data_IF_919286986131
#
_entry.id   IF_919286986131
#
_cell.length_a   1.000
_cell.length_b   1.000
_cell.length_c   1.000
_cell.angle_alpha   90.00
_cell.angle_beta   90.00
_cell.angle_gamma   90.00
#
_symmetry.space_group_name_H-M   'P 1'
#
loop_
_entity.id
_entity.type
_entity.pdbx_description
1 polymer ?
#
# COMPACT_ATOMS: atom_id res chain seq x y z
N UNK A 1 -14.74 -27.94 30.56
CA UNK A 1 -16.44 -28.27 29.72
C UNK A 1 -16.56 -27.43 28.71
N UNK A 2 -16.15 -27.70 27.89
CA UNK A 2 -16.29 -26.64 26.40
C UNK A 2 -17.99 -26.22 26.55
N UNK A 3 -18.15 -25.25 26.45
CA UNK A 3 -19.33 -24.75 26.06
C UNK A 3 -19.42 -24.51 24.31
N UNK A 4 -19.54 -25.36 23.67
CA UNK A 4 -20.57 -24.95 22.50
C UNK A 4 -21.00 -24.56 21.64
N UNK A 5 -21.11 -23.62 21.32
CA UNK A 5 -22.31 -21.97 20.86
C UNK A 5 -22.75 -22.77 19.59
N UNK A 6 -24.03 -23.61 20.10
CA UNK A 6 -25.13 -24.12 18.93
C UNK A 6 -25.30 -23.23 18.47
N UNK A 7 -25.01 -22.95 16.93
CA UNK A 7 -25.52 -22.17 15.94
C UNK A 7 -26.76 -22.15 15.60
N UNK A 8 -28.27 -21.62 15.75
CA UNK A 8 -28.87 -21.68 15.29
C UNK A 8 -29.17 -21.56 13.85
N UNK A 9 -30.23 -22.82 13.24
CA UNK A 9 -30.24 -23.19 12.33
C UNK A 9 -31.08 -22.11 11.34
N UNK A 10 -30.88 -21.98 10.49
CA UNK A 10 -31.70 -21.01 9.21
C UNK A 10 -32.53 -21.35 8.76
N UNK A 11 -33.92 -20.69 9.22
CA UNK A 11 -35.29 -20.81 8.57
C UNK A 11 -35.51 -19.99 7.29
N UNK A 12 -36.74 -20.55 6.83
CA UNK A 12 -37.55 -19.30 6.02
C UNK A 12 -38.29 -18.83 6.69
N UNK A 13 -37.92 -17.14 6.20
CA UNK A 13 -38.75 -16.10 7.12
C UNK A 13 -40.35 -15.57 7.17
N UNK A 14 -41.26 -16.89 6.05
CA UNK A 14 -42.30 -17.73 6.46
C UNK A 14 -42.34 -18.02 8.27
N UNK A 15 -41.43 -18.53 8.83
CA UNK A 15 -41.99 -18.68 10.16
C UNK A 15 -41.08 -17.50 11.53
N UNK A 16 -40.80 -16.52 10.88
CA UNK A 16 -40.92 -15.52 11.85
C UNK A 16 -41.81 -14.58 12.21
N UNK A 17 -41.93 -14.34 13.03
CA UNK A 17 -43.26 -13.40 13.62
C UNK A 17 -42.43 -12.11 13.02
N UNK A 18 -43.86 -10.81 12.37
CA UNK A 18 -43.31 -10.10 11.98
C UNK A 18 -42.53 -8.86 12.96
N UNK A 19 -43.29 -8.69 13.96
CA UNK A 19 -43.40 -8.04 15.21
C UNK A 19 -42.41 -8.35 16.06
N UNK A 20 -41.51 -9.56 15.77
CA UNK A 20 -39.98 -10.09 16.49
C UNK A 20 -39.42 -9.18 15.58
N UNK A 21 -39.90 -8.91 14.55
CA UNK A 21 -38.68 -8.27 13.49
C UNK A 21 -37.65 -7.06 14.46
N UNK A 22 -35.99 -7.13 13.95
CA UNK A 22 -35.67 -6.56 15.07
C UNK A 22 -35.76 -4.99 14.09
N UNK A 23 -35.26 -4.00 14.56
CA UNK A 23 -35.23 -2.60 13.88
C UNK A 23 -33.99 -2.79 12.82
N UNK A 24 -33.98 -2.29 11.70
CA UNK A 24 -33.00 -1.90 10.45
C UNK A 24 -32.16 -1.70 11.16
N UNK A 25 -30.95 -1.62 11.72
CA UNK A 25 -30.17 -1.10 11.67
C UNK A 25 -28.90 -1.21 10.51
N UNK A 26 -28.91 0.31 10.11
CA UNK A 26 -27.92 0.96 9.26
C UNK A 26 -26.15 1.40 10.12
N UNK A 27 -25.67 0.75 9.58
CA UNK A 27 -24.23 0.68 10.15
C UNK A 27 -23.25 1.75 8.62
N UNK A 28 -22.32 2.42 9.35
CA UNK A 28 -21.15 2.94 8.13
C UNK A 28 -20.48 1.62 7.44
N UNK A 29 -20.16 1.55 6.17
CA UNK A 29 -19.29 0.86 5.79
C UNK A 29 -17.89 1.59 5.64
N UNK A 30 -16.50 1.04 5.92
CA UNK A 30 -15.19 1.66 6.21
C UNK A 30 -14.96 2.80 6.64
N UNK A 31 -15.54 2.27 8.08
CA UNK A 31 -15.22 3.30 9.40
C UNK A 31 -13.70 3.90 9.87
N UNK A 32 -12.83 2.33 9.52
CA UNK A 32 -11.46 2.54 9.46
C UNK A 32 -10.51 3.61 8.27
N UNK A 33 -9.68 4.18 8.86
CA UNK A 33 -8.76 5.13 7.80
C UNK A 33 -8.09 3.91 7.70
N UNK A 34 -7.91 4.03 6.03
CA UNK A 34 -6.71 3.16 5.16
C UNK A 34 -5.32 3.22 5.68
N UNK A 35 -4.68 2.02 6.40
CA UNK A 35 -3.37 2.70 7.05
C UNK A 35 -2.28 2.98 5.53
N UNK A 36 -1.54 3.71 6.52
CA UNK A 36 -0.70 4.68 5.72
C UNK A 36 0.53 3.49 5.03
N UNK A 37 0.87 3.64 3.78
CA UNK A 37 1.64 3.11 3.07
C UNK A 37 2.72 3.66 2.34
N UNK A 38 3.99 2.96 2.03
CA UNK A 38 4.90 3.78 0.74
C UNK A 38 4.45 3.64 -0.67
N UNK A 39 4.33 5.14 -1.04
CA UNK A 39 3.96 5.80 -2.79
C UNK A 39 5.07 5.84 -3.17
N UNK A 40 5.54 5.29 -4.36
CA UNK A 40 7.06 5.46 -4.69
C UNK A 40 6.28 6.45 -6.45
N UNK A 41 7.27 7.24 -6.86
CA UNK A 41 7.17 7.65 -8.16
C UNK A 41 7.91 7.05 -9.56
N UNK A 42 7.81 6.94 -10.65
CA UNK A 42 8.71 6.30 -11.74
C UNK A 42 10.27 6.77 -11.16
N UNK A 43 10.87 6.19 -12.04
CA UNK A 43 12.35 6.25 -11.87
C UNK A 43 12.57 7.40 -13.23
N UNK A 44 13.66 8.29 -11.86
CA UNK A 44 14.25 9.57 -12.79
C UNK A 44 15.11 9.04 -13.73
N UNK A 45 15.92 9.68 -15.13
CA UNK A 45 16.80 9.47 -15.81
C UNK A 45 18.00 9.69 -15.23
N UNK A 46 19.05 8.68 -15.79
CA UNK A 46 20.30 8.16 -15.28
C UNK A 46 20.76 9.79 -14.60
N UNK A 47 21.76 9.62 -13.84
CA UNK A 47 22.40 10.71 -13.14
C UNK A 47 23.77 11.25 -14.36
N UNK A 48 23.77 10.20 -14.92
CA UNK A 48 24.49 10.22 -16.59
C UNK A 48 23.99 9.73 -17.34
N UNK A 49 24.11 9.99 -19.13
CA UNK A 49 24.05 9.29 -20.11
C UNK A 49 24.65 8.48 -20.61
N UNK A 50 25.84 8.21 -20.06
CA UNK A 50 26.91 7.09 -20.72
C UNK A 50 27.54 6.59 -19.05
N UNK A 51 28.25 5.48 -19.19
CA UNK A 51 29.26 5.07 -18.12
C UNK A 51 30.54 4.83 -18.65
N UNK A 52 31.13 5.94 -17.88
CA UNK A 52 32.69 5.87 -18.47
C UNK A 52 32.76 5.24 -17.32
N UNK A 53 34.84 4.75 -17.44
CA UNK A 53 35.53 4.64 -16.70
C UNK A 53 35.19 4.93 -15.18
N UNK A 54 34.93 4.14 -14.24
CA UNK A 54 34.78 4.06 -12.81
C UNK A 54 33.47 4.62 -12.43
N UNK A 55 32.83 5.10 -13.35
CA UNK A 55 31.63 5.89 -12.98
C UNK A 55 30.21 4.79 -13.00
N UNK A 56 29.35 5.06 -11.64
CA UNK A 56 28.59 4.38 -11.68
C UNK A 56 27.26 5.36 -11.66
N UNK A 57 26.77 5.71 -12.85
CA UNK A 57 25.46 6.19 -12.47
C UNK A 57 24.62 5.35 -11.95
N UNK A 58 23.74 6.75 -11.52
CA UNK A 58 22.23 5.95 -10.52
C UNK A 58 21.27 6.90 -10.87
N UNK A 59 19.63 6.00 -10.78
CA UNK A 59 18.91 6.40 -11.12
C UNK A 59 18.17 6.87 -9.56
N UNK A 60 17.54 8.15 -9.92
CA UNK A 60 16.12 7.97 -8.46
C UNK A 60 15.00 8.29 -8.55
N UNK A 61 13.98 7.92 -7.54
CA UNK A 61 12.66 7.82 -7.78
C UNK A 61 12.35 8.44 -6.47
N UNK A 62 10.94 9.53 -6.28
CA UNK A 62 10.43 9.44 -5.04
C UNK A 62 9.99 8.32 -4.36
N UNK A 63 10.22 8.43 -3.31
CA UNK A 63 9.29 7.21 -2.36
C UNK A 63 9.10 8.08 -0.89
N UNK A 64 7.63 7.82 -0.79
CA UNK A 64 6.96 8.71 0.28
C UNK A 64 6.17 8.60 1.35
N UNK A 65 6.32 8.61 2.33
CA UNK A 65 4.86 7.95 3.24
C UNK A 65 3.71 8.35 2.82
N UNK A 66 2.60 8.00 2.87
CA UNK A 66 1.27 8.32 2.43
C UNK A 66 0.31 7.88 3.36
N UNK A 67 -1.05 8.50 3.75
CA UNK A 67 -2.19 8.32 4.54
C UNK A 67 -2.96 7.71 3.16
N UNK A 68 -4.34 7.15 3.89
CA UNK A 68 -5.46 6.57 3.33
C UNK A 68 -5.86 8.22 1.78
N UNK A 69 -5.87 8.94 2.04
CA UNK A 69 -6.16 10.33 0.90
C UNK A 69 -4.96 10.69 0.40
N UNK A 70 -3.63 9.80 -0.04
CA UNK A 70 -2.66 10.12 -0.87
C UNK A 70 -1.67 11.52 -0.08
N UNK A 71 -2.29 12.39 1.39
CA UNK A 71 -1.26 13.11 1.94
C UNK A 71 0.19 12.61 1.83
N UNK A 72 0.86 13.43 2.14
CA UNK A 72 2.26 13.16 2.43
C UNK A 72 2.24 13.03 3.80
N UNK A 73 3.36 12.03 4.84
CA UNK A 73 3.35 11.68 6.13
C UNK A 73 5.25 12.03 6.15
N UNK A 74 5.42 12.14 7.52
CA UNK A 74 6.58 11.86 8.34
C UNK A 74 6.75 9.96 7.35
N UNK A 75 8.10 9.86 7.30
CA UNK A 75 8.52 8.07 7.14
C UNK A 75 8.25 7.15 8.69
N UNK A 76 7.90 7.41 9.63
CA UNK A 76 7.80 6.88 10.76
C UNK A 76 6.46 6.57 10.74
N UNK A 77 5.41 7.13 10.45
CA UNK A 77 4.26 6.46 10.22
C UNK A 77 4.71 5.10 9.17
N UNK A 78 4.80 4.84 8.41
CA UNK A 78 5.02 4.14 7.41
C UNK A 78 6.40 2.63 7.99
N UNK A 79 5.77 1.74 7.80
CA UNK A 79 6.41 0.27 7.72
C UNK A 79 8.23 0.02 6.95
N UNK A 80 8.95 0.69 7.92
CA UNK A 80 10.60 0.91 7.15
C UNK A 80 10.29 -0.53 6.29
N UNK A 81 10.65 -1.71 6.84
CA UNK A 81 10.95 -2.85 6.24
C UNK A 81 10.42 -2.80 5.30
N UNK A 82 9.22 -2.31 4.49
CA UNK A 82 9.07 -2.20 3.29
C UNK A 82 8.76 -1.04 2.63
N UNK A 83 9.84 -0.18 2.80
CA UNK A 83 10.59 1.25 2.18
C UNK A 83 11.02 0.95 0.96
N UNK A 84 10.43 0.81 -0.38
CA UNK A 84 11.13 0.84 -1.34
C UNK A 84 12.52 1.69 -1.72
N UNK A 85 13.36 1.28 -2.49
CA UNK A 85 14.42 1.76 -2.47
C UNK A 85 14.28 3.04 -3.50
N UNK A 86 15.14 3.96 -2.84
CA UNK A 86 15.19 5.47 -3.53
C UNK A 86 16.28 5.68 -4.49
N UNK A 87 16.93 4.93 -4.78
CA UNK A 87 18.27 4.84 -5.59
C UNK A 87 18.69 3.49 -5.94
N UNK A 88 18.98 2.97 -7.27
CA UNK A 88 19.52 1.90 -8.11
C UNK A 88 20.38 2.32 -8.94
N UNK A 89 21.38 1.39 -9.43
CA UNK A 89 22.62 1.40 -10.30
C UNK A 89 21.58 1.63 -11.91
N UNK A 90 22.32 2.73 -12.75
CA UNK A 90 21.91 2.24 -13.86
C UNK A 90 22.62 1.24 -14.76
N UNK A 91 21.85 0.37 -15.32
CA UNK A 91 22.60 -0.87 -16.09
C UNK A 91 22.52 -0.72 -17.69
N UNK A 92 21.19 0.21 -18.49
CA UNK A 92 21.33 0.64 -19.50
C UNK A 92 21.34 1.65 -20.36
N UNK A 93 22.45 1.72 -20.15
CA UNK A 93 22.93 3.24 -20.67
C UNK A 93 24.42 2.72 -21.61
N UNK A 94 24.54 3.88 -22.86
CA UNK A 94 25.74 3.41 -23.61
C UNK A 94 27.30 3.57 -22.70
N UNK A 95 28.48 3.17 -23.08
CA UNK A 95 29.46 3.21 -22.61
C UNK A 95 30.07 4.53 -22.97
N UNK A 96 30.85 5.53 -22.63
CA UNK A 96 31.17 6.63 -22.98
C UNK A 96 32.46 6.37 -23.33
N UNK A 97 32.75 6.93 -25.29
CA UNK A 97 33.62 6.74 -25.77
C UNK A 97 34.79 8.27 -25.05
N UNK A 98 36.23 8.03 -24.92
CA UNK A 98 37.30 8.24 -24.83
C UNK A 98 37.29 9.05 -26.03
N UNK A 99 36.81 10.59 -26.58
CA UNK A 99 37.69 11.21 -27.11
C UNK A 99 39.11 12.15 -26.86
#
# INVERSE_FOLDING_TARGET
MSSEIERPNMVDEYYCEPQDKPDMQMRACNEDNCPSRWWFGPWQACSASCMGKGKKPMKRRSVVCVDGTEMALPDKFCDKRNKPFEYKPCTSIPVCEDI
#
